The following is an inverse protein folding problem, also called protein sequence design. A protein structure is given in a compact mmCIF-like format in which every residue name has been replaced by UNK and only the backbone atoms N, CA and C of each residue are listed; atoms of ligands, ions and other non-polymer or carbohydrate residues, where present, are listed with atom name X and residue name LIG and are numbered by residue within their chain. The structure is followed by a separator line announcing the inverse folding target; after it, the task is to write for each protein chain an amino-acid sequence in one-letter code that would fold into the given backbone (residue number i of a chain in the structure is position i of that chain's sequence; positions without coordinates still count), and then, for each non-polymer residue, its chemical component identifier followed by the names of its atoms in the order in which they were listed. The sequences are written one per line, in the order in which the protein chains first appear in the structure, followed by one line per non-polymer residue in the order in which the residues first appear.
data_IF_184681962304
#
_entry.id   IF_184681962304
#
_cell.length_a   1.000
_cell.length_b   1.000
_cell.length_c   1.000
_cell.angle_alpha   90.00
_cell.angle_beta   90.00
_cell.angle_gamma   90.00
#
_symmetry.space_group_name_H-M   'P 1'
#
loop_
_entity.id
_entity.type
_entity.pdbx_description
1 polymer ?
#
# COMPACT_ATOMS: atom_id res chain seq x y z
N UNK A 1 -44.05 -25.68 -15.78
CA UNK A 1 -42.78 -25.17 -15.07
C UNK A 1 -42.26 -23.96 -14.18
N UNK A 2 -42.37 -23.95 -13.29
CA UNK A 2 -42.14 -22.35 -12.70
C UNK A 2 -41.08 -22.20 -12.40
N UNK A 3 -40.10 -22.15 -13.74
CA UNK A 3 -38.32 -21.60 -12.83
C UNK A 3 -38.74 -20.25 -11.86
N UNK A 4 -38.16 -21.16 -10.57
CA UNK A 4 -37.35 -19.80 -10.23
C UNK A 4 -38.22 -18.71 -9.41
N UNK A 5 -39.39 -18.62 -8.72
CA UNK A 5 -40.65 -18.06 -7.58
C UNK A 5 -39.61 -17.34 -7.14
N UNK A 6 -39.21 -16.10 -7.25
CA UNK A 6 -38.18 -15.55 -6.08
C UNK A 6 -38.07 -16.14 -5.31
N UNK A 7 -39.76 -16.18 -4.61
CA UNK A 7 -39.52 -17.16 -3.23
C UNK A 7 -38.18 -17.96 -2.82
N UNK A 8 -37.98 -18.96 -3.73
CA UNK A 8 -37.23 -20.37 -3.04
C UNK A 8 -35.31 -19.61 -3.28
N UNK A 9 -35.07 -18.23 -4.02
CA UNK A 9 -34.19 -18.07 -3.79
C UNK A 9 -33.70 -16.97 -2.38
N UNK A 10 -34.93 -16.64 -1.89
CA UNK A 10 -35.20 -15.73 -0.67
C UNK A 10 -34.75 -16.97 0.49
N UNK A 11 -35.41 -18.30 0.55
CA UNK A 11 -35.11 -19.10 1.59
C UNK A 11 -34.07 -19.97 1.33
N UNK A 12 -33.31 -20.08 0.22
CA UNK A 12 -32.05 -20.65 0.28
C UNK A 12 -30.63 -19.37 0.77
N UNK A 13 -31.38 -18.05 0.68
CA UNK A 13 -30.27 -17.05 1.26
C UNK A 13 -30.41 -17.03 2.64
N UNK A 14 -31.74 -17.15 3.30
CA UNK A 14 -31.96 -17.54 4.59
C UNK A 14 -31.32 -18.94 4.99
N UNK A 15 -31.34 -19.71 4.86
CA UNK A 15 -30.49 -20.83 4.60
C UNK A 15 -28.93 -20.54 4.95
N UNK A 16 -28.58 -20.01 4.07
CA UNK A 16 -27.09 -19.59 4.01
C UNK A 16 -26.29 -18.69 5.22
N UNK A 17 -27.23 -18.21 5.68
CA UNK A 17 -27.37 -16.66 6.71
C UNK A 17 -27.24 -17.83 7.57
N UNK A 18 -28.01 -18.61 8.53
CA UNK A 18 -28.19 -19.53 9.43
C UNK A 18 -27.04 -20.49 9.44
N UNK A 19 -26.44 -21.00 8.41
CA UNK A 19 -25.29 -21.73 8.16
C UNK A 19 -23.93 -21.23 8.41
N UNK A 20 -23.99 -20.11 7.84
CA UNK A 20 -22.55 -19.37 7.59
C UNK A 20 -22.91 -18.05 8.84
N UNK A 21 -23.45 -17.58 9.20
CA UNK A 21 -23.53 -16.10 9.66
C UNK A 21 -23.24 -14.60 8.68
N UNK A 22 -24.56 -14.42 8.92
CA UNK A 22 -24.80 -13.02 8.33
C UNK A 22 -23.45 -11.99 8.21
N UNK A 23 -22.48 -12.01 8.67
CA UNK A 23 -20.73 -11.70 8.60
C UNK A 23 -20.00 -12.59 8.02
N UNK A 24 -20.46 -13.70 7.39
CA UNK A 24 -19.40 -14.53 6.86
C UNK A 24 -19.60 -14.59 5.31
N UNK A 25 -21.06 -14.35 4.98
CA UNK A 25 -21.96 -14.71 3.58
C UNK A 25 -20.78 -12.97 3.02
N UNK A 26 -21.23 -11.73 3.86
CA UNK A 26 -20.67 -10.90 2.90
C UNK A 26 -18.89 -10.66 2.30
N UNK A 27 -18.55 -11.16 3.32
CA UNK A 27 -17.15 -11.50 3.81
C UNK A 27 -16.32 -12.14 2.60
N UNK A 28 -17.27 -13.66 2.53
CA UNK A 28 -16.51 -14.19 1.42
C UNK A 28 -16.89 -13.94 -0.32
N UNK A 29 -18.06 -13.16 -0.19
CA UNK A 29 -18.30 -12.72 -1.49
C UNK A 29 -17.65 -11.58 -1.91
N UNK A 30 -17.37 -11.01 -0.51
CA UNK A 30 -15.99 -9.96 -1.28
C UNK A 30 -14.80 -10.52 -2.03
N UNK A 31 -14.21 -11.66 -0.84
CA UNK A 31 -13.30 -12.01 -1.10
C UNK A 31 -13.15 -12.87 -2.55
N UNK A 32 -14.19 -13.61 -2.66
CA UNK A 32 -14.03 -14.56 -3.98
C UNK A 32 -14.62 -13.09 -4.98
N UNK A 33 -15.41 -12.33 -5.23
CA UNK A 33 -15.61 -10.89 -6.17
C UNK A 33 -14.20 -10.52 -6.10
N UNK A 34 -13.39 -10.15 -5.51
CA UNK A 34 -12.12 -10.16 -6.01
C UNK A 34 -11.40 -10.65 -6.62
N UNK A 35 -10.77 -12.37 -6.15
CA UNK A 35 -10.53 -13.12 -6.95
C UNK A 35 -10.94 -13.31 -8.43
N UNK A 36 -12.54 -13.25 -8.60
CA UNK A 36 -13.35 -13.58 -10.18
C UNK A 36 -13.32 -12.25 -10.75
N UNK A 37 -12.86 -10.61 -9.77
CA UNK A 37 -12.51 -9.82 -11.43
C UNK A 37 -11.14 -9.80 -11.36
N UNK A 38 -9.86 -10.22 -11.43
CA UNK A 38 -8.74 -9.75 -11.83
C UNK A 38 -9.10 -11.60 -12.79
N UNK A 39 -9.75 -12.37 -12.50
CA UNK A 39 -9.83 -13.48 -13.62
C UNK A 39 -10.74 -12.86 -14.78
N UNK A 40 -11.74 -12.01 -14.48
CA UNK A 40 -12.57 -11.58 -15.81
C UNK A 40 -11.56 -10.29 -15.98
N UNK A 41 -11.02 -9.63 -15.73
CA UNK A 41 -10.18 -8.80 -16.50
C UNK A 41 -9.00 -9.37 -17.22
N UNK A 42 -8.41 -10.34 -16.54
CA UNK A 42 -7.39 -10.80 -17.77
C UNK A 42 -8.36 -11.67 -18.85
N UNK A 43 -9.00 -12.32 -18.20
CA UNK A 43 -9.84 -12.76 -19.43
C UNK A 43 -10.62 -11.70 -20.74
N UNK A 44 -11.15 -10.30 -19.90
CA UNK A 44 -11.40 -9.39 -20.80
C UNK A 44 -10.72 -8.93 -21.69
N UNK A 45 -9.26 -8.79 -21.51
CA UNK A 45 -8.32 -8.34 -22.27
C UNK A 45 -8.07 -9.26 -23.11
N UNK A 46 -7.85 -10.36 -22.88
CA UNK A 46 -7.82 -11.47 -24.43
C UNK A 46 -8.83 -11.43 -25.36
N UNK A 47 -10.18 -10.80 -24.86
CA UNK A 47 -11.63 -10.75 -25.44
C UNK A 47 -11.45 -9.37 -26.16
N UNK A 48 -10.81 -8.41 -26.18
CA UNK A 48 -10.85 -7.02 -26.12
C UNK A 48 -9.90 -7.08 -27.58
N UNK A 49 -8.94 -7.52 -27.04
CA UNK A 49 -7.38 -7.34 -27.94
C UNK A 49 -8.23 -8.23 -29.76
N UNK A 50 -8.86 -9.22 -29.00
CA UNK A 50 -9.40 -9.87 -30.77
C UNK A 50 -10.22 -8.80 -31.55
N UNK A 51 -10.79 -7.48 -30.87
CA UNK A 51 -12.09 -6.81 -31.09
C UNK A 51 -11.05 -5.44 -31.65
N UNK A 52 -10.00 -5.11 -30.34
CA UNK A 52 -9.60 -3.65 -30.59
C UNK A 52 -8.11 -3.79 -32.37
N UNK A 53 -7.68 -5.39 -32.33
CA UNK A 53 -6.95 -5.95 -33.56
C UNK A 53 -8.05 -5.39 -34.91
N UNK A 54 -9.43 -5.42 -34.55
CA UNK A 54 -10.59 -4.84 -36.01
C UNK A 54 -10.57 -3.42 -35.96
N UNK A 55 -10.36 -3.29 -34.61
CA UNK A 55 -10.59 -1.77 -34.48
C UNK A 55 -9.73 -0.53 -34.56
N UNK A 56 -8.16 -1.25 -33.99
CA UNK A 56 -6.88 -0.25 -34.33
C UNK A 56 -6.50 -0.29 -35.71
N UNK A 57 -6.58 -1.32 -36.52
CA UNK A 57 -6.55 -1.43 -38.28
C UNK A 57 -7.67 0.40 -38.87
N UNK A 58 -8.21 1.01 -37.79
CA UNK A 58 -8.82 2.33 -38.33
C UNK A 58 -8.53 3.57 -37.79
N UNK A 59 -8.01 3.27 -36.74
CA UNK A 59 -7.71 4.29 -35.46
C UNK A 59 -6.25 4.67 -35.54
N UNK A 60 -5.20 4.83 -36.54
CA UNK A 60 -3.80 4.43 -36.21
C UNK A 60 -3.72 6.39 -37.09
N UNK A 61 -4.68 7.34 -36.20
CA UNK A 61 -4.04 8.81 -36.75
C UNK A 61 -4.97 9.34 -35.55
N UNK A 62 -3.77 9.75 -34.43
CA UNK A 62 -4.06 10.84 -33.30
C UNK A 62 -3.14 10.53 -32.15
N UNK A 63 -2.07 11.24 -32.77
CA UNK A 63 -1.22 11.99 -31.83
C UNK A 63 -2.13 12.66 -30.56
N UNK A 64 -2.07 11.85 -29.14
CA UNK A 64 -2.61 13.07 -27.91
C UNK A 64 -1.62 13.46 -27.15
N UNK A 65 -1.18 14.49 -26.94
CA UNK A 65 0.24 14.84 -26.01
C UNK A 65 -0.42 14.74 -24.52
N UNK A 66 0.57 14.61 -24.02
CA UNK A 66 0.63 14.27 -22.61
C UNK A 66 -0.04 15.21 -21.93
N UNK A 67 -0.84 15.46 -21.10
CA UNK A 67 -1.49 16.18 -19.81
C UNK A 67 -0.60 16.55 -18.96
N UNK A 68 0.17 17.68 -18.58
CA UNK A 68 1.06 18.52 -17.92
C UNK A 68 1.17 18.18 -16.22
N UNK A 69 0.49 17.41 -16.19
CA UNK A 69 -0.15 17.24 -14.48
C UNK A 69 -0.20 15.69 -14.07
N UNK A 70 0.39 14.59 -14.67
CA UNK A 70 0.66 13.50 -13.61
C UNK A 70 1.64 12.98 -12.66
N UNK A 71 2.43 14.35 -12.83
CA UNK A 71 3.80 13.89 -11.77
C UNK A 71 3.96 14.92 -10.51
N UNK A 72 2.30 15.14 -10.74
CA UNK A 72 2.35 15.67 -8.51
C UNK A 72 1.26 14.78 -8.10
N UNK A 73 0.97 13.65 -7.96
CA UNK A 73 0.73 12.78 -6.43
C UNK A 73 1.99 12.29 -5.56
N UNK A 74 2.06 13.45 -4.39
CA UNK A 74 2.70 13.74 -3.33
C UNK A 74 2.88 11.76 -3.23
N UNK A 75 3.75 11.41 -3.07
CA UNK A 75 4.23 10.47 -2.34
C UNK A 75 4.72 11.26 -1.02
N UNK A 76 3.77 11.60 -0.40
CA UNK A 76 4.71 11.70 1.03
C UNK A 76 4.60 10.81 1.86
N UNK A 77 6.19 10.64 2.47
CA UNK A 77 6.50 9.46 3.50
C UNK A 77 5.87 9.62 5.15
N UNK A 78 4.68 8.93 5.10
CA UNK A 78 3.93 9.26 6.12
C UNK A 78 2.86 8.72 6.58
N UNK A 79 1.83 7.87 5.65
CA UNK A 79 0.81 7.15 5.90
C UNK A 79 1.22 5.54 6.33
N UNK A 80 1.16 5.53 7.47
CA UNK A 80 0.91 4.10 8.41
C UNK A 80 -0.57 4.15 8.24
N UNK A 81 -0.99 2.88 8.04
CA UNK A 81 -2.43 2.69 8.73
C UNK A 81 -2.55 2.18 9.69
N UNK A 82 -2.86 2.49 10.83
CA UNK A 82 -3.30 2.87 12.19
C UNK A 82 -3.95 1.33 12.69
N UNK A 83 -3.18 0.59 12.84
CA UNK A 83 -3.63 -0.51 13.55
C UNK A 83 -3.85 0.02 15.59
N UNK A 84 -5.26 -0.88 15.55
CA UNK A 84 -5.71 -0.28 17.11
C UNK A 84 -4.79 -1.17 18.50
N UNK A 85 -3.63 -0.78 18.82
CA UNK A 85 -3.20 -1.16 19.87
C UNK A 85 -1.62 -1.44 19.45
N UNK A 86 -1.21 -0.09 19.71
CA UNK A 86 0.37 -0.06 20.04
C UNK A 86 0.46 0.70 21.24
N UNK A 87 0.18 0.24 22.59
CA UNK A 87 1.11 0.78 23.76
C UNK A 87 2.24 1.81 23.26
N UNK A 88 2.21 3.24 23.31
CA UNK A 88 3.61 3.52 22.93
C UNK A 88 4.29 3.15 24.14
N UNK A 89 5.11 2.37 23.77
CA UNK A 89 6.76 1.85 24.57
C UNK A 89 7.85 3.05 24.05
N UNK A 90 7.57 4.17 24.94
CA UNK A 90 8.90 5.08 25.25
C UNK A 90 10.18 4.62 25.48
N UNK A 91 11.12 4.48 24.68
CA UNK A 91 12.71 3.62 25.36
C UNK A 91 13.23 4.36 26.63
N UNK A 92 13.70 3.68 27.21
CA UNK A 92 13.86 4.69 28.86
C UNK A 92 15.18 5.37 28.66
N UNK A 93 15.14 6.68 29.24
CA UNK A 93 16.43 7.10 28.88
C UNK A 93 17.57 6.48 29.31
N UNK A 94 18.00 6.42 28.24
CA UNK A 94 19.64 5.70 28.30
C UNK A 94 20.45 6.70 28.85
N UNK A 95 20.77 6.24 30.25
CA UNK A 95 21.86 6.67 31.14
C UNK A 95 23.09 6.03 30.66
N UNK A 96 24.00 7.01 30.18
CA UNK A 96 25.07 6.20 29.57
C UNK A 96 25.83 5.68 30.33
N UNK A 97 26.25 4.50 30.41
CA UNK A 97 26.86 3.88 31.46
C UNK A 97 28.06 3.78 31.36
N UNK A 98 28.50 4.51 31.82
CA UNK A 98 30.20 4.91 32.13
C UNK A 98 30.74 3.64 32.41
N UNK A 99 31.08 2.37 31.73
CA UNK A 99 32.15 1.42 31.85
C UNK A 99 33.42 1.96 32.94
N UNK A 100 33.53 1.35 34.30
CA UNK A 100 34.58 1.46 34.66
C UNK A 100 35.62 0.78 34.47
N UNK A 101 36.61 1.93 33.36
CA UNK A 101 37.72 0.81 33.15
C UNK A 101 38.42 0.82 31.67
N UNK A 102 37.62 1.70 30.82
CA UNK A 102 38.60 1.96 29.86
C UNK A 102 39.12 3.59 29.49
N UNK A 103 39.95 3.60 29.52
CA UNK A 103 41.27 4.54 29.57
C UNK A 103 41.40 5.67 28.31
N UNK A 104 40.32 6.65 27.88
CA UNK A 104 40.84 7.02 26.94
C UNK A 104 42.22 7.60 26.37
N UNK A 105 42.85 6.99 25.44
CA UNK A 105 44.05 8.01 25.21
C UNK A 105 43.93 9.75 25.08
N UNK A 106 44.46 10.14 25.39
CA UNK A 106 44.30 11.55 25.23
C UNK A 106 44.60 12.44 24.27
N UNK A 107 44.35 12.31 23.06
CA UNK A 107 44.63 12.92 22.07
C UNK A 107 44.41 14.61 22.42
N UNK A 108 45.54 15.10 22.43
CA UNK A 108 45.43 16.89 23.04
C UNK A 108 44.96 17.33 21.25
N UNK A 109 43.75 18.55 21.79
CA UNK A 109 43.84 19.79 20.92
C UNK A 109 44.64 19.80 19.49
N UNK A 110 44.59 20.05 18.40
CA UNK A 110 45.29 20.22 17.53
C UNK A 110 45.25 21.98 17.55
N UNK A 111 46.27 22.56 18.28
CA UNK A 111 46.73 24.19 18.39
C UNK A 111 46.79 24.42 16.75
N UNK A 112 45.91 25.23 16.71
CA UNK A 112 46.01 26.31 15.48
C UNK A 112 47.19 27.12 14.98
N UNK A 113 48.06 27.07 13.95
CA UNK A 113 48.99 28.10 14.24
C UNK A 113 49.20 29.64 13.58
N UNK A 114 47.67 29.75 13.25
CA UNK A 114 47.75 30.91 13.04
C UNK A 114 47.56 32.41 13.92
N UNK A 115 47.50 31.71 15.59
CA UNK A 115 47.21 33.02 16.43
C UNK A 115 48.55 33.18 17.00
N UNK A 116 50.12 32.48 16.76
CA UNK A 116 51.13 33.08 17.10
C UNK A 116 52.05 34.38 16.31
N UNK A 117 51.06 34.85 15.19
CA UNK A 117 51.79 35.67 14.69
C UNK A 117 51.12 37.21 15.02
N UNK A 118 50.22 37.65 15.85
CA UNK A 118 49.49 38.36 16.34
C UNK A 118 50.31 39.43 17.42
N UNK A 119 51.04 38.88 18.39
CA UNK A 119 51.21 39.21 19.76
C UNK A 119 53.07 39.36 19.59
N UNK A 120 53.53 39.88 18.80
CA UNK A 120 54.46 40.63 18.77
C UNK A 120 54.54 42.17 18.31
#
# INVERSE_FOLDING_TARGET
MGALKPWHIAVLVVVLILLFGAKRLPDAARSLGRSLRIIKAETKSLQDDDRDLAEKADAQTGYQPLPPNAAQQQYAPGQQPYAPGQQQYAPPPQQQYAAPGQQQPYAPPVSDPVQRVRDN
#
